data_IF_981202845866
#
_entry.id   IF_981202845866
#
_cell.length_a   1.000
_cell.length_b   1.000
_cell.length_c   1.000
_cell.angle_alpha   90.00
_cell.angle_beta   90.00
_cell.angle_gamma   90.00
#
_symmetry.space_group_name_H-M   'P 1'
#
loop_
_entity.id
_entity.type
_entity.pdbx_description
1 polymer ?
#
# COMPACT_ATOMS: atom_id res chain seq x y z
N UNK A 1 14.48 -14.33 -15.20
CA UNK A 1 14.06 -14.48 -16.38
C UNK A 1 15.37 -15.16 -17.76
N UNK A 2 15.08 -15.32 -18.38
CA UNK A 2 16.11 -15.49 -19.79
C UNK A 2 16.34 -13.94 -20.94
N UNK A 3 16.91 -14.13 -21.56
CA UNK A 3 17.55 -12.78 -22.05
C UNK A 3 16.30 -12.63 -23.33
N UNK A 4 15.67 -13.52 -23.73
CA UNK A 4 14.56 -13.55 -24.86
C UNK A 4 13.34 -13.20 -24.37
N UNK A 5 12.76 -13.61 -23.38
CA UNK A 5 11.79 -13.33 -22.40
C UNK A 5 11.53 -12.18 -21.58
N UNK A 6 12.66 -11.58 -21.54
CA UNK A 6 13.07 -10.17 -20.88
C UNK A 6 12.34 -9.39 -22.32
N UNK A 7 13.08 -9.39 -23.13
CA UNK A 7 12.55 -8.70 -24.67
C UNK A 7 11.35 -8.86 -24.97
N UNK A 8 11.03 -9.82 -25.32
CA UNK A 8 9.21 -10.18 -25.18
C UNK A 8 8.37 -9.49 -24.49
N UNK A 9 8.42 -9.62 -22.91
CA UNK A 9 8.14 -8.16 -22.03
C UNK A 9 7.78 -6.64 -22.94
N UNK A 10 9.09 -6.07 -23.09
CA UNK A 10 9.49 -5.30 -23.33
C UNK A 10 9.00 -4.87 -24.78
N UNK A 11 8.75 -6.35 -25.57
CA UNK A 11 8.26 -6.09 -26.97
C UNK A 11 6.44 -5.62 -27.04
N UNK A 12 6.18 -6.55 -25.46
CA UNK A 12 4.92 -6.55 -25.80
C UNK A 12 4.15 -5.03 -25.15
N UNK A 13 4.79 -4.72 -24.22
CA UNK A 13 4.67 -2.69 -24.08
C UNK A 13 5.01 -1.57 -25.18
N UNK A 14 6.22 -2.14 -25.94
CA UNK A 14 6.12 -1.45 -26.99
C UNK A 14 5.04 -1.00 -28.36
N UNK A 15 4.68 -2.61 -28.30
CA UNK A 15 3.41 -2.06 -28.67
C UNK A 15 1.87 -2.05 -28.63
N UNK A 16 2.01 -2.04 -27.08
CA UNK A 16 0.44 -1.63 -26.49
C UNK A 16 0.58 -0.58 -26.21
N UNK A 17 1.94 0.19 -26.37
CA UNK A 17 2.56 1.94 -25.87
C UNK A 17 3.14 2.62 -26.93
N UNK A 18 2.69 3.02 -27.94
CA UNK A 18 3.29 4.20 -28.81
C UNK A 18 4.53 4.78 -28.28
N UNK A 19 4.01 5.97 -27.62
CA UNK A 19 4.98 6.45 -26.63
C UNK A 19 6.18 5.71 -25.92
N UNK A 20 6.25 5.38 -25.16
CA UNK A 20 7.20 4.05 -25.06
C UNK A 20 7.53 3.74 -25.60
N UNK A 21 7.47 3.53 -26.85
CA UNK A 21 8.30 2.99 -28.26
C UNK A 21 8.92 4.26 -28.72
N UNK A 22 8.96 4.96 -28.59
CA UNK A 22 9.32 6.72 -29.61
C UNK A 22 10.16 6.82 -28.06
N UNK A 23 10.10 6.55 -26.72
CA UNK A 23 11.51 7.31 -26.50
C UNK A 23 12.19 6.17 -25.41
N UNK A 24 12.13 5.24 -25.81
CA UNK A 24 13.05 3.83 -25.36
C UNK A 24 13.65 3.73 -26.34
N UNK A 25 15.08 3.98 -25.84
CA UNK A 25 15.89 3.67 -26.48
C UNK A 25 16.70 2.71 -26.28
N UNK A 26 18.16 2.17 -26.87
CA UNK A 26 18.84 1.17 -26.20
C UNK A 26 19.52 0.90 -25.23
N UNK A 27 19.59 1.68 -24.47
CA UNK A 27 20.16 1.94 -23.11
C UNK A 27 18.41 1.74 -21.85
N UNK A 28 17.49 2.16 -22.31
CA UNK A 28 16.23 1.92 -21.86
C UNK A 28 16.26 0.09 -21.93
N UNK A 29 16.21 -0.39 -23.09
CA UNK A 29 16.34 -1.59 -23.08
C UNK A 29 17.14 -2.32 -22.14
N UNK A 30 18.48 -2.26 -22.62
CA UNK A 30 19.21 -2.99 -21.68
C UNK A 30 19.22 -2.92 -20.67
N UNK A 31 18.86 -1.65 -19.73
CA UNK A 31 18.83 -1.69 -18.55
C UNK A 31 17.58 -2.62 -18.17
N UNK A 32 16.39 -2.01 -18.67
CA UNK A 32 15.05 -3.20 -18.46
C UNK A 32 15.34 -4.57 -18.61
N UNK A 33 16.05 -5.13 -19.64
CA UNK A 33 16.62 -6.82 -19.71
C UNK A 33 17.44 -6.97 -18.60
N UNK A 34 18.66 -6.39 -18.13
CA UNK A 34 18.89 -6.63 -17.12
C UNK A 34 18.44 -6.70 -15.48
N UNK A 35 17.41 -6.09 -14.92
CA UNK A 35 16.75 -5.43 -14.08
C UNK A 35 15.81 -7.09 -14.19
N UNK A 36 15.08 -7.77 -15.40
CA UNK A 36 14.16 -8.62 -15.50
C UNK A 36 14.98 -10.04 -15.51
N UNK A 37 16.11 -9.91 -15.09
CA UNK A 37 16.83 -11.45 -15.24
C UNK A 37 16.40 -12.17 -13.67
N UNK A 38 16.02 -11.16 -12.54
CA UNK A 38 15.52 -11.69 -11.18
C UNK A 38 14.72 -11.46 -10.82
N UNK A 39 13.81 -11.72 -12.46
CA UNK A 39 12.30 -11.91 -12.38
C UNK A 39 11.55 -13.06 -12.85
N UNK A 40 10.81 -13.88 -12.15
CA UNK A 40 9.93 -14.84 -12.83
C UNK A 40 9.09 -14.32 -14.07
N UNK A 41 9.49 -15.06 -15.27
CA UNK A 41 8.70 -14.35 -16.37
C UNK A 41 6.99 -14.99 -16.61
N UNK A 42 6.32 -16.14 -15.85
CA UNK A 42 5.43 -16.17 -15.99
C UNK A 42 4.46 -14.97 -15.36
N UNK A 43 4.60 -15.12 -14.08
CA UNK A 43 4.21 -14.25 -13.04
C UNK A 43 4.41 -12.53 -13.62
N UNK A 44 5.36 -12.36 -14.05
CA UNK A 44 5.46 -10.88 -14.59
C UNK A 44 4.65 -10.42 -15.96
N UNK A 45 5.02 -11.89 -16.64
CA UNK A 45 4.12 -11.69 -18.40
C UNK A 45 2.58 -11.22 -17.50
N UNK A 46 2.17 -12.39 -16.38
CA UNK A 46 0.21 -12.23 -15.82
C UNK A 46 0.24 -10.39 -15.25
N UNK A 47 0.92 -10.19 -14.80
CA UNK A 47 1.19 -8.61 -13.89
C UNK A 47 1.19 -8.07 -15.56
N UNK A 48 1.94 -8.25 -16.33
CA UNK A 48 2.07 -7.34 -17.45
C UNK A 48 0.76 -7.25 -18.37
N UNK A 49 -0.20 -8.09 -18.74
CA UNK A 49 -1.26 -8.47 -19.04
C UNK A 49 -2.22 -7.58 -18.64
N UNK A 50 -2.13 -7.92 -17.53
CA UNK A 50 -3.15 -7.37 -16.40
C UNK A 50 -2.96 -5.34 -16.63
N UNK A 51 -1.96 -4.98 -16.54
CA UNK A 51 -1.48 -3.41 -16.52
C UNK A 51 -2.30 -2.88 -17.79
N UNK A 52 -1.74 -3.33 -18.61
CA UNK A 52 -2.26 -3.17 -20.01
C UNK A 52 -3.86 -3.08 -20.44
N UNK A 53 -4.34 -3.92 -19.72
CA UNK A 53 -6.02 -3.98 -19.77
C UNK A 53 -6.40 -3.24 -18.69
N UNK A 54 -5.97 -2.77 -17.86
CA UNK A 54 -6.41 -1.48 -16.53
C UNK A 54 -6.24 -0.09 -16.67
N UNK A 55 -4.74 -0.05 -17.39
CA UNK A 55 -4.12 1.21 -17.22
C UNK A 55 -3.56 2.16 -18.93
N UNK A 56 -3.84 3.29 -18.62
CA UNK A 56 -3.64 3.78 -19.32
C UNK A 56 -2.81 4.01 -19.96
N UNK A 57 -1.63 4.57 -18.93
CA UNK A 57 -0.12 4.83 -19.47
C UNK A 57 0.41 3.96 -19.42
N UNK A 58 2.03 3.69 -19.90
CA UNK A 58 3.00 2.59 -19.89
C UNK A 58 3.24 2.28 -18.64
N UNK A 59 3.17 0.81 -18.03
CA UNK A 59 4.17 0.48 -17.06
C UNK A 59 5.31 0.86 -16.57
N UNK A 60 5.92 1.27 -15.42
CA UNK A 60 7.36 1.06 -14.83
C UNK A 60 7.68 -0.77 -14.77
N UNK A 61 9.11 -0.35 -14.74
CA UNK A 61 9.44 -2.50 -13.86
C UNK A 61 8.96 -2.43 -12.69
N UNK A 62 8.92 -1.67 -11.70
CA UNK A 62 8.03 -2.12 -10.53
C UNK A 62 6.38 -2.43 -10.61
N UNK A 63 5.98 -2.47 -11.57
CA UNK A 63 4.10 -2.17 -12.00
C UNK A 63 4.08 -3.81 -12.63
N UNK A 64 5.23 -4.86 -12.88
CA UNK A 64 4.92 -5.99 -13.43
C UNK A 64 6.19 -7.00 -13.05
N UNK A 65 7.42 -6.41 -12.90
CA UNK A 65 8.42 -7.01 -12.48
C UNK A 65 8.10 -7.68 -11.14
N UNK A 66 8.33 -9.11 -11.25
CA UNK A 66 7.92 -10.47 -9.86
C UNK A 66 9.54 -11.29 -9.85
N UNK A 67 9.86 -10.89 -8.54
CA UNK A 67 10.87 -11.52 -8.43
C UNK A 67 10.77 -12.79 -8.87
N UNK A 68 11.91 -13.68 -8.69
CA UNK A 68 11.64 -15.53 -8.57
C UNK A 68 11.17 -16.29 -7.05
N UNK A 69 12.41 -14.90 -6.22
CA UNK A 69 11.57 -15.69 -4.83
C UNK A 69 10.66 -14.49 -3.96
N UNK A 70 9.75 -14.19 -4.82
CA UNK A 70 8.61 -13.33 -3.87
C UNK A 70 8.17 -14.22 -3.24
N UNK A 71 9.11 -14.95 -1.85
CA UNK A 71 8.36 -15.07 -1.13
C UNK A 71 6.80 -14.84 -0.38
N UNK A 72 5.94 -15.24 -0.98
CA UNK A 72 4.43 -15.17 -0.32
C UNK A 72 4.54 -15.36 0.70
N UNK A 73 5.56 -15.87 1.85
CA UNK A 73 5.85 -16.60 3.06
C UNK A 73 6.54 -15.31 4.06
N UNK A 74 7.62 -14.25 2.95
CA UNK A 74 8.20 -13.60 3.59
C UNK A 74 7.23 -12.25 3.48
N UNK A 75 6.49 -12.03 2.51
CA UNK A 75 5.41 -10.96 2.43
C UNK A 75 4.32 -11.09 3.31
N UNK A 76 3.93 -12.13 3.83
CA UNK A 76 2.98 -12.28 4.82
C UNK A 76 3.16 -12.52 6.23
N UNK A 77 4.90 -12.74 6.35
CA UNK A 77 5.75 -12.25 8.18
C UNK A 77 5.33 -11.26 7.78
N UNK A 78 5.95 -10.00 6.70
CA UNK A 78 5.86 -9.00 7.18
C UNK A 78 4.53 -8.24 7.36
N UNK A 79 3.78 -8.44 6.80
CA UNK A 79 2.37 -7.84 7.16
C UNK A 79 1.50 -8.21 8.33
N UNK A 80 1.81 -9.56 8.51
CA UNK A 80 1.61 -9.96 9.97
C UNK A 80 2.09 -9.26 10.94
N UNK A 81 3.90 -8.84 10.84
CA UNK A 81 4.82 -8.22 11.73
C UNK A 81 4.02 -6.96 11.79
N UNK A 82 3.67 -6.14 10.62
CA UNK A 82 3.06 -5.04 10.80
C UNK A 82 1.35 -4.75 11.35
N UNK A 83 0.75 -5.45 11.66
CA UNK A 83 -0.34 -6.10 12.10
C UNK A 83 -0.17 -6.26 13.77
N UNK A 84 0.88 -6.91 14.22
CA UNK A 84 0.87 -6.70 15.57
C UNK A 84 1.57 -5.75 15.90
N UNK A 85 2.42 -4.61 15.06
CA UNK A 85 2.88 -3.34 15.76
C UNK A 85 1.20 -2.47 15.70
N UNK A 86 0.50 -2.32 14.75
CA UNK A 86 -0.50 -1.92 15.10
C UNK A 86 -1.50 -2.02 16.00
N UNK A 87 -1.88 -3.48 16.09
CA UNK A 87 -2.32 -4.08 17.53
C UNK A 87 -1.97 -3.87 18.51
N UNK A 88 -0.23 -3.73 19.15
CA UNK A 88 0.44 -2.88 20.26
C UNK A 88 0.20 -1.70 20.41
N UNK A 89 0.28 -0.83 19.48
CA UNK A 89 0.28 0.16 19.05
C UNK A 89 -1.74 1.03 19.50
N UNK A 90 -2.25 0.29 19.37
CA UNK A 90 -3.94 0.70 19.29
C UNK A 90 -3.97 0.12 21.40
N UNK A 91 -3.21 -0.72 21.66
CA UNK A 91 -3.31 -1.34 23.07
C UNK A 91 -2.84 -0.24 23.69
N UNK A 92 -2.07 0.47 23.18
CA UNK A 92 -0.88 1.45 24.01
C UNK A 92 -1.57 2.62 24.43
N UNK A 93 -2.43 3.27 22.97
CA UNK A 93 -3.07 3.95 23.36
C UNK A 93 -4.87 3.84 23.50
N UNK A 94 -5.07 2.73 23.99
CA UNK A 94 -6.08 2.82 24.67
C UNK A 94 -6.35 3.26 25.73
N UNK A 95 -5.34 2.97 26.66
CA UNK A 95 -5.24 3.32 27.72
C UNK A 95 -4.60 5.13 28.15
N UNK A 96 -4.15 5.59 26.74
CA UNK A 96 -3.32 6.53 27.01
C UNK A 96 -4.02 7.88 26.91
N UNK A 97 -3.51 8.18 28.60
CA UNK A 97 -4.23 9.55 29.01
C UNK A 97 -3.03 10.44 28.74
N UNK A 98 -3.47 11.86 27.54
CA UNK A 98 -1.89 12.90 27.97
C UNK A 98 -1.74 13.39 29.16
N UNK A 99 -0.59 13.25 28.90
CA UNK A 99 0.14 13.67 30.72
C UNK A 99 -0.03 15.30 30.97
N UNK A 100 -0.79 15.43 32.01
CA UNK A 100 -0.77 16.82 32.60
C UNK A 100 0.09 17.91 32.63
N UNK A 101 0.26 18.86 31.65
CA UNK A 101 1.17 19.19 31.73
C UNK A 101 1.97 20.51 33.05
N UNK A 102 0.81 20.44 34.01
CA UNK A 102 1.27 20.90 34.96
C UNK A 102 2.03 20.25 35.80
N UNK A 103 2.20 18.85 36.41
CA UNK A 103 2.89 18.28 37.16
C UNK A 103 4.28 17.63 36.23
N UNK A 104 4.40 18.07 34.74
CA UNK A 104 5.47 17.56 34.10
C UNK A 104 6.09 18.55 35.16
N UNK A 105 7.47 17.54 35.04
CA UNK A 105 8.72 18.02 35.72
C UNK A 105 9.67 19.26 34.64
N UNK A 106 9.16 20.10 34.07
CA UNK A 106 9.63 20.88 32.74
C UNK A 106 9.46 22.36 33.64
N UNK A 107 10.27 23.08 32.91
CA UNK A 107 10.39 24.79 33.15
C UNK A 107 9.22 25.83 33.05
N UNK A 108 8.79 26.41 33.42
CA UNK A 108 7.36 27.54 33.75
C UNK A 108 7.40 28.08 32.18
N UNK A 109 8.45 28.53 32.00
CA UNK A 109 8.43 28.66 30.51
C UNK A 109 8.03 27.92 28.94
N UNK A 110 8.48 26.58 29.21
CA UNK A 110 7.81 25.51 28.61
C UNK A 110 6.75 24.66 28.80
N UNK A 111 6.09 25.00 29.72
CA UNK A 111 4.67 24.43 30.34
C UNK A 111 4.17 25.17 29.61
N UNK A 112 4.00 26.93 30.09
CA UNK A 112 3.46 28.47 29.11
C UNK A 112 3.55 28.11 27.86
N UNK A 113 4.45 27.71 27.03
CA UNK A 113 4.51 27.61 25.29
C UNK A 113 3.87 26.08 25.03
N UNK A 114 3.79 24.80 25.95
CA UNK A 114 3.13 24.01 25.80
C UNK A 114 1.64 24.11 25.21
N UNK A 115 1.15 24.85 26.35
CA UNK A 115 -0.51 25.11 26.72
C UNK A 115 -0.77 26.04 25.77
N UNK A 116 0.00 27.02 25.03
CA UNK A 116 -0.19 28.50 24.28
C UNK A 116 -0.34 27.50 22.82
N UNK A 117 0.69 26.46 22.33
CA UNK A 117 0.52 25.55 21.25
C UNK A 117 0.17 24.47 21.03
N UNK A 118 -0.31 24.10 21.76
CA UNK A 118 -1.14 22.82 22.35
C UNK A 118 -2.28 22.97 21.42
N UNK A 119 -2.67 22.19 20.46
CA UNK A 119 -4.17 22.42 19.73
C UNK A 119 -4.85 21.92 20.90
N UNK A 120 -6.01 23.00 20.70
CA UNK A 120 -7.18 22.31 21.67
C UNK A 120 -8.12 21.54 20.72
N UNK A 121 -8.37 19.81 20.75
CA UNK A 121 -9.00 19.53 20.05
C UNK A 121 -10.29 19.62 20.84
N UNK A 122 -11.10 21.06 20.47
CA UNK A 122 -12.25 21.51 20.84
C UNK A 122 -13.50 20.77 20.87
N UNK A 123 -13.66 19.62 19.85
CA UNK A 123 -14.14 18.52 19.97
C UNK A 123 -13.79 17.17 19.37
N UNK A 124 -14.21 16.02 20.09
CA UNK A 124 -14.19 14.87 19.57
C UNK A 124 -14.62 14.56 18.31
N UNK A 125 -14.55 14.15 17.40
CA UNK A 125 -15.30 13.82 15.96
C UNK A 125 -16.44 13.29 16.40
N UNK A 126 -17.11 13.85 15.95
CA UNK A 126 -19.08 13.53 16.48
C UNK A 126 -19.16 13.51 14.84
N UNK A 127 -19.51 12.33 15.01
CA UNK A 127 -20.20 11.94 13.69
C UNK A 127 -21.56 13.01 13.35
N UNK A 128 -21.68 13.61 12.24
CA UNK A 128 -22.97 13.67 12.03
C UNK A 128 -24.14 12.87 11.91
N UNK A 129 -24.20 12.13 11.54
CA UNK A 129 -25.11 10.41 11.82
C UNK A 129 -26.03 10.29 12.59
N UNK A 130 -27.33 9.78 12.40
CA UNK A 130 -28.17 9.46 13.77
C UNK A 130 -27.62 8.07 14.37
N UNK A 131 -27.87 7.91 15.72
CA UNK A 131 -27.48 6.37 16.21
C UNK A 131 -28.22 5.39 15.02
N UNK A 132 -29.13 5.80 14.22
CA UNK A 132 -29.52 4.86 13.20
C UNK A 132 -28.72 4.65 11.59
N UNK A 133 -28.57 5.74 10.77
CA UNK A 133 -27.37 6.45 10.23
C UNK A 133 -26.20 5.66 10.53
N UNK A 134 -25.36 5.66 11.57
CA UNK A 134 -24.41 5.20 12.12
C UNK A 134 -24.73 3.27 12.28
N UNK A 135 -25.53 2.82 12.81
CA UNK A 135 -25.38 1.53 12.64
C UNK A 135 -25.87 1.07 11.54
N UNK A 136 -26.76 1.37 10.40
CA UNK A 136 -27.02 0.99 8.74
C UNK A 136 -25.34 0.95 8.17
N UNK A 137 -24.47 2.32 8.55
CA UNK A 137 -23.21 2.51 7.81
C UNK A 137 -21.90 1.34 8.11
N UNK A 138 -21.99 1.02 9.81
CA UNK A 138 -21.27 0.02 10.29
C UNK A 138 -22.28 -1.64 9.67
N UNK A 139 -23.07 -1.38 9.24
CA UNK A 139 -23.75 -3.07 8.74
C UNK A 139 -23.72 -3.15 6.87
N UNK A 140 -23.22 -2.04 7.26
CA UNK A 140 -22.93 -1.66 5.06
C UNK A 140 -21.21 -1.94 4.60
N UNK A 141 -20.34 -1.61 5.91
CA UNK A 141 -19.59 -1.54 5.92
C UNK A 141 -18.60 -3.26 6.05
N UNK A 142 -19.61 -3.91 7.07
CA UNK A 142 -19.60 -5.29 7.78
C UNK A 142 -19.94 -6.15 6.00
N UNK A 143 -20.84 -6.25 5.64
CA UNK A 143 -21.40 -6.81 4.55
C UNK A 143 -20.07 -6.21 3.44
N UNK A 144 -19.31 -5.49 3.27
CA UNK A 144 -18.13 -4.86 2.43
C UNK A 144 -16.93 -5.73 2.56
N UNK A 145 -16.77 -5.38 4.09
CA UNK A 145 -16.17 -6.62 4.54
C UNK A 145 -16.06 -8.01 4.43
N UNK A 146 -17.20 -8.37 4.85
CA UNK A 146 -17.41 -10.13 4.28
C UNK A 146 -17.63 -10.42 2.88
N UNK A 147 -17.95 -10.16 2.02
CA UNK A 147 -17.47 -9.62 0.34
C UNK A 147 -16.60 -9.79 -0.01
N UNK A 148 -15.24 -8.73 0.57
CA UNK A 148 -14.13 -8.60 0.45
C UNK A 148 -13.58 -10.44 0.26
N UNK A 149 -13.97 -10.80 1.83
CA UNK A 149 -13.27 -11.71 2.40
C UNK A 149 -13.94 -13.33 1.90
N UNK A 150 -14.83 -13.14 1.40
CA UNK A 150 -15.72 -14.09 0.17
C UNK A 150 -14.66 -14.23 -1.03
N UNK A 151 -14.41 -12.82 -1.50
CA UNK A 151 -13.24 -13.03 -3.07
C UNK A 151 -12.34 -13.38 -2.43
N UNK A 152 -11.48 -13.31 -1.64
CA UNK A 152 -10.45 -14.10 -0.88
C UNK A 152 -10.24 -15.27 -0.82
N UNK A 153 -11.04 -16.17 -0.30
CA UNK A 153 -11.48 -17.37 0.24
C UNK A 153 -12.31 -18.28 -0.79
N UNK A 154 -12.36 -17.26 -2.38
CA UNK A 154 -12.63 -18.24 -3.60
C UNK A 154 -11.66 -18.64 -4.66
N UNK A 155 -10.96 -18.43 -4.03
CA UNK A 155 -9.37 -18.95 -5.18
C UNK A 155 -9.12 -20.03 -4.24
N UNK A 156 -9.30 -21.58 -4.25
CA UNK A 156 -9.04 -22.92 -4.14
C UNK A 156 -9.67 -23.64 -4.86
#
# INVERSE_FOLDING_TARGET
MELMQAFELIEMISSAYINFKKTSDEKTLRLWSDFLVDADYEKSKAALKQHIKTKKFAPSLADFSIPINADLENSQAEMKAWEIIEQSVAQEMQNYVPPDVDKMPISEELKKYLKANRREVKTPFQSTLTPQQEQERKELLQKQIDELARREGGCS
#
